data_IF_851423924296
#
_entry.id   IF_851423924296
#
_cell.length_a   1.000
_cell.length_b   1.000
_cell.length_c   1.000
_cell.angle_alpha   90.00
_cell.angle_beta   90.00
_cell.angle_gamma   90.00
#
_symmetry.space_group_name_H-M   'P 1'
#
loop_
_entity.id
_entity.type
_entity.pdbx_description
1 polymer ?
#
# COMPACT_ATOMS: atom_id res chain seq x y z
N UNK A 1 28.12 19.42 7.38
CA UNK A 1 27.32 18.39 6.75
C UNK A 1 26.45 18.78 5.51
N UNK A 2 25.86 18.12 4.98
CA UNK A 2 25.07 18.58 3.39
C UNK A 2 23.90 19.39 3.85
N UNK A 3 22.86 19.22 5.14
CA UNK A 3 22.22 20.28 4.94
C UNK A 3 22.78 21.81 5.52
N UNK A 4 24.05 21.83 6.03
CA UNK A 4 24.50 23.23 6.50
C UNK A 4 25.10 23.80 5.46
N UNK A 5 26.25 22.88 4.24
CA UNK A 5 25.82 23.28 2.69
C UNK A 5 25.23 24.42 2.39
N UNK A 6 23.92 24.05 3.04
CA UNK A 6 22.63 24.75 2.10
C UNK A 6 21.90 25.92 3.48
N UNK A 7 22.84 26.45 4.08
CA UNK A 7 22.48 26.99 5.22
C UNK A 7 21.46 26.23 6.46
N UNK A 8 20.92 25.43 6.29
CA UNK A 8 19.78 24.92 7.25
C UNK A 8 21.21 23.92 8.40
N UNK A 9 20.71 24.60 9.43
CA UNK A 9 21.16 24.04 11.02
C UNK A 9 20.00 23.39 11.57
N UNK A 10 20.56 22.12 12.49
CA UNK A 10 19.45 21.42 13.25
C UNK A 10 20.68 19.88 13.05
N UNK A 11 19.70 19.07 13.89
CA UNK A 11 20.44 17.82 14.17
C UNK A 11 19.52 16.36 13.80
N UNK A 12 20.06 15.44 13.31
CA UNK A 12 19.41 14.58 13.45
C UNK A 12 19.74 13.94 14.38
N UNK A 13 18.53 13.60 15.10
CA UNK A 13 17.85 12.92 15.92
C UNK A 13 17.42 11.35 16.01
N UNK A 14 17.58 10.74 15.05
CA UNK A 14 17.20 9.47 14.51
C UNK A 14 17.36 9.23 13.79
N UNK A 15 17.76 7.94 13.03
CA UNK A 15 18.37 7.29 12.01
C UNK A 15 17.08 5.94 11.93
N UNK A 16 16.30 5.84 10.93
CA UNK A 16 15.49 4.44 10.93
C UNK A 16 15.57 3.65 9.25
N UNK A 17 16.82 3.37 9.28
CA UNK A 17 16.88 1.87 8.05
C UNK A 17 16.06 0.85 7.59
N UNK A 18 15.10 1.43 6.76
CA UNK A 18 14.40 0.14 5.86
C UNK A 18 15.10 -0.73 4.68
N UNK A 19 14.10 -1.40 4.52
CA UNK A 19 14.82 -2.52 3.56
C UNK A 19 14.76 -1.92 2.37
N UNK A 20 14.10 -0.71 1.69
CA UNK A 20 14.18 -0.05 0.54
C UNK A 20 14.52 1.47 0.70
N UNK A 21 14.11 2.23 1.76
CA UNK A 21 14.50 3.51 1.91
C UNK A 21 15.23 3.21 3.40
N UNK A 22 16.09 4.35 3.66
CA UNK A 22 16.26 4.88 5.02
C UNK A 22 15.94 6.49 5.22
N UNK A 23 14.90 6.09 6.59
CA UNK A 23 14.66 7.73 7.14
C UNK A 23 15.61 8.72 7.92
N UNK A 24 15.55 9.49 7.70
CA UNK A 24 16.09 10.30 8.70
C UNK A 24 15.51 11.36 9.38
N UNK A 25 15.39 11.10 10.85
CA UNK A 25 14.73 12.12 11.53
C UNK A 25 15.63 13.22 12.26
N UNK A 26 15.27 14.97 11.18
CA UNK A 26 15.68 16.12 11.53
C UNK A 26 15.19 17.00 12.30
N UNK A 27 15.67 17.21 13.38
CA UNK A 27 15.33 18.56 14.29
C UNK A 27 15.82 19.88 13.67
N UNK A 28 15.08 20.86 13.41
CA UNK A 28 15.92 22.30 12.55
C UNK A 28 16.42 23.04 13.59
N UNK A 29 16.80 23.53 13.72
CA UNK A 29 17.05 24.54 14.22
C UNK A 29 16.18 25.60 14.89
N UNK A 30 15.63 26.26 16.10
CA UNK A 30 14.95 27.54 16.04
C UNK A 30 14.79 28.39 15.03
N UNK A 31 13.48 28.43 14.48
CA UNK A 31 13.32 29.47 13.23
C UNK A 31 13.67 29.38 12.03
N UNK A 32 13.64 27.84 11.64
CA UNK A 32 14.02 27.34 10.99
C UNK A 32 12.80 26.56 10.10
N UNK A 33 11.89 27.25 9.00
CA UNK A 33 10.83 27.14 8.17
C UNK A 33 11.01 25.75 7.64
N UNK A 34 9.51 24.49 7.92
CA UNK A 34 9.56 23.38 7.49
C UNK A 34 9.88 23.68 6.10
N UNK A 35 9.02 24.26 5.51
CA UNK A 35 9.18 24.84 3.96
C UNK A 35 10.39 24.96 2.89
N UNK A 36 11.02 25.30 3.62
CA UNK A 36 13.08 25.86 3.53
C UNK A 36 13.53 24.19 3.02
N UNK A 37 13.23 23.44 4.33
CA UNK A 37 14.10 22.00 4.12
C UNK A 37 13.20 21.23 3.25
N UNK A 38 12.29 20.98 3.02
CA UNK A 38 10.82 20.34 2.39
C UNK A 38 11.36 20.97 0.90
N UNK A 39 11.67 22.20 0.27
CA UNK A 39 11.91 22.66 -1.03
C UNK A 39 13.89 22.13 -1.49
N UNK A 40 14.43 21.59 -0.27
CA UNK A 40 15.98 21.84 -0.77
C UNK A 40 16.16 19.82 -1.01
N UNK A 41 14.84 19.53 -1.14
CA UNK A 41 14.81 17.58 -1.15
C UNK A 41 15.99 16.93 -2.70
N UNK A 42 15.60 18.01 -3.73
CA UNK A 42 16.43 17.74 -4.89
C UNK A 42 18.14 17.73 -4.75
N UNK A 43 17.79 19.20 -4.22
CA UNK A 43 19.19 19.63 -3.64
C UNK A 43 20.25 18.29 -2.43
N UNK A 44 19.50 17.65 -1.36
CA UNK A 44 19.80 17.09 -0.75
C UNK A 44 20.25 15.53 -1.64
N UNK A 45 18.93 15.05 -2.41
CA UNK A 45 19.47 14.13 -3.47
C UNK A 45 20.54 13.82 -4.08
N UNK A 46 20.25 15.21 -5.07
CA UNK A 46 21.82 15.29 -5.77
C UNK A 46 23.27 15.32 -4.64
N UNK A 47 22.92 15.91 -3.40
CA UNK A 47 24.63 15.84 -2.49
C UNK A 47 24.85 14.87 -1.91
N UNK A 48 23.67 13.91 -1.75
CA UNK A 48 23.71 12.48 -1.30
C UNK A 48 24.15 11.40 -2.15
N UNK A 49 24.07 11.57 -3.59
CA UNK A 49 24.13 10.61 -4.59
C UNK A 49 23.04 9.66 -5.20
N UNK A 50 21.99 9.84 -4.09
CA UNK A 50 20.52 9.30 -4.40
C UNK A 50 19.87 9.80 -5.91
N UNK A 51 18.84 8.87 -6.40
CA UNK A 51 18.22 9.13 -7.30
C UNK A 51 16.85 10.15 -7.01
N UNK A 52 16.31 10.15 -5.36
CA UNK A 52 15.55 11.17 -5.04
C UNK A 52 15.70 11.48 -3.30
N UNK A 53 14.88 12.52 -2.99
CA UNK A 53 14.81 12.68 -1.80
C UNK A 53 13.60 13.16 -1.28
N UNK A 54 12.57 12.39 -0.64
CA UNK A 54 11.52 13.26 0.22
C UNK A 54 11.44 13.46 1.94
N UNK A 55 11.48 15.17 1.53
CA UNK A 55 11.02 15.86 2.84
C UNK A 55 9.66 16.06 3.30
N UNK A 56 9.42 15.93 4.64
CA UNK A 56 8.09 15.70 5.02
C UNK A 56 8.36 16.48 6.68
N UNK A 57 6.88 16.93 7.03
CA UNK A 57 6.80 17.10 8.50
C UNK A 57 5.96 15.86 9.21
N UNK A 58 6.95 15.37 10.34
CA UNK A 58 6.67 14.08 11.40
C UNK A 58 5.82 14.60 11.99
N UNK A 59 4.22 14.40 11.69
CA UNK A 59 2.93 14.34 12.28
C UNK A 59 3.43 14.36 14.12
N UNK A 60 2.89 15.00 14.93
CA UNK A 60 3.28 15.26 16.08
C UNK A 60 4.14 15.26 17.44
N UNK A 61 5.42 15.36 15.85
CA UNK A 61 6.68 15.80 16.79
C UNK A 61 7.45 17.25 16.23
N UNK A 62 7.94 17.93 16.52
CA UNK A 62 9.28 18.72 16.78
C UNK A 62 10.41 18.31 15.39
N UNK A 63 10.43 17.41 14.33
CA UNK A 63 10.72 17.00 13.84
C UNK A 63 10.24 16.91 11.95
N UNK A 64 11.31 16.57 11.32
CA UNK A 64 11.50 16.72 9.64
C UNK A 64 11.82 15.44 9.36
N UNK A 65 11.07 14.62 8.37
CA UNK A 65 11.27 12.98 7.94
C UNK A 65 12.06 12.90 6.73
N UNK A 66 13.23 12.77 6.40
CA UNK A 66 14.33 12.83 5.27
C UNK A 66 14.22 11.55 4.68
N UNK A 67 13.77 11.00 3.70
CA UNK A 67 13.69 9.84 3.26
C UNK A 67 14.93 9.54 1.91
N UNK A 68 16.10 8.50 1.99
CA UNK A 68 16.81 8.53 1.16
C UNK A 68 16.56 7.40 0.35
N UNK A 69 16.64 6.47 -0.85
CA UNK A 69 16.30 5.24 -1.26
C UNK A 69 17.77 4.96 -0.93
N UNK A 70 18.02 3.46 -0.28
CA UNK A 70 18.78 2.93 -0.01
C UNK A 70 19.86 2.29 -1.57
N UNK A 71 21.17 2.32 -1.32
CA UNK A 71 21.65 2.14 -2.45
C UNK A 71 21.34 0.39 -2.87
N UNK A 72 21.45 -0.36 -1.87
CA UNK A 72 21.00 -1.83 -1.95
C UNK A 72 19.50 -1.54 -1.30
N UNK A 73 18.78 -2.08 -2.16
CA UNK A 73 17.21 -2.52 -2.36
C UNK A 73 16.76 -4.03 -1.55
N UNK A 74 16.58 -4.48 -0.65
CA UNK A 74 15.73 -5.34 0.00
C UNK A 74 14.39 -5.89 -0.79
N UNK A 75 14.56 -6.93 -1.43
CA UNK A 75 13.33 -7.49 -1.62
C UNK A 75 12.01 -7.72 -1.05
N UNK A 76 11.08 -7.16 -0.45
CA UNK A 76 10.00 -7.92 -0.05
C UNK A 76 9.13 -8.74 -0.21
N UNK A 77 9.28 -10.06 0.30
CA UNK A 77 8.52 -11.21 -0.29
C UNK A 77 7.35 -11.20 0.40
N UNK A 78 6.55 -11.42 -0.50
CA UNK A 78 4.90 -11.72 0.12
C UNK A 78 4.73 -12.73 1.19
N UNK A 79 5.29 -13.49 0.79
CA UNK A 79 5.64 -14.93 1.54
C UNK A 79 5.65 -14.95 3.01
N UNK A 80 6.90 -13.67 3.52
CA UNK A 80 7.67 -13.26 4.54
C UNK A 80 6.69 -12.54 5.28
N UNK A 81 5.59 -12.05 4.59
CA UNK A 81 4.37 -10.93 5.23
C UNK A 81 3.35 -11.80 5.48
N UNK A 82 3.01 -12.85 4.98
CA UNK A 82 1.83 -13.74 5.10
C UNK A 82 2.48 -14.89 6.23
N UNK A 83 3.96 -14.88 6.55
CA UNK A 83 4.45 -15.84 8.05
C UNK A 83 4.45 -14.65 9.19
N UNK A 84 4.48 -13.62 9.25
CA UNK A 84 4.01 -12.53 10.32
C UNK A 84 2.98 -13.24 11.32
N UNK A 85 3.28 -12.65 12.61
CA UNK A 85 1.97 -12.93 13.79
C UNK A 85 1.34 -11.58 13.36
N UNK A 86 2.01 -10.51 12.70
CA UNK A 86 0.59 -9.56 12.82
C UNK A 86 -0.93 -9.58 11.54
N UNK A 87 -0.08 -10.42 10.53
CA UNK A 87 -1.12 -11.24 9.23
C UNK A 87 -2.13 -12.19 10.09
N UNK A 88 -1.15 -13.32 10.78
CA UNK A 88 -2.03 -14.61 10.97
C UNK A 88 -2.58 -14.37 11.48
N UNK A 89 -2.38 -13.72 13.11
CA UNK A 89 -3.06 -12.87 14.28
C UNK A 89 -4.12 -12.08 13.94
N UNK A 90 -4.32 -11.08 12.24
CA UNK A 90 -5.24 -9.97 12.03
C UNK A 90 -6.84 -10.54 12.40
N UNK A 91 -7.19 -9.40 13.41
CA UNK A 91 -8.62 -9.77 13.48
C UNK A 91 -9.27 -8.65 12.34
N UNK A 92 -8.94 -8.34 10.81
CA UNK A 92 -9.42 -8.14 10.02
C UNK A 92 -10.44 -9.12 9.12
N UNK A 93 -11.39 -8.93 8.66
CA UNK A 93 -12.16 -9.61 8.30
C UNK A 93 -11.70 -9.90 6.78
N UNK A 94 -11.23 -8.83 5.81
CA UNK A 94 -9.99 -8.83 4.49
C UNK A 94 -9.12 -8.34 4.92
N UNK A 95 -7.90 -9.00 5.89
CA UNK A 95 -6.99 -8.88 5.46
C UNK A 95 -5.71 -8.57 4.47
N UNK A 96 -5.18 -7.61 4.45
CA UNK A 96 -4.21 -7.53 2.89
C UNK A 96 -3.20 -7.24 3.52
N UNK A 97 -2.16 -8.05 3.18
CA UNK A 97 -0.63 -8.13 3.28
C UNK A 97 -0.26 -7.06 2.13
N UNK A 98 -0.01 -5.46 2.47
CA UNK A 98 0.75 -4.62 1.52
C UNK A 98 2.39 -4.14 1.48
N UNK A 99 2.69 -5.04 2.69
CA UNK A 99 4.12 -4.66 2.17
C UNK A 99 4.79 -4.39 3.53
N UNK A 100 6.01 -3.38 3.86
CA UNK A 100 6.46 -3.27 4.80
C UNK A 100 6.49 -1.49 4.79
N UNK A 101 6.37 -0.68 5.88
CA UNK A 101 6.56 0.70 6.89
C UNK A 101 8.09 0.99 5.73
N UNK A 102 8.22 2.14 5.88
CA UNK A 102 9.74 2.40 5.54
C UNK A 102 10.61 1.82 7.16
N UNK A 103 10.43 1.94 8.22
CA UNK A 103 10.82 0.98 9.39
C UNK A 103 10.97 -0.26 9.31
N UNK A 104 10.67 -0.91 8.66
CA UNK A 104 10.64 -2.62 7.90
C UNK A 104 9.25 -3.24 8.84
N UNK A 105 8.50 -2.30 9.40
CA UNK A 105 7.33 -3.30 9.93
C UNK A 105 5.84 -4.17 9.20
N UNK A 106 5.81 -5.01 9.08
CA UNK A 106 4.09 -5.27 8.36
C UNK A 106 3.25 -4.48 8.32
N UNK A 107 2.94 -3.70 7.00
CA UNK A 107 1.98 -3.43 7.26
C UNK A 107 0.60 -4.40 6.73
N UNK A 108 -0.47 -4.30 7.20
CA UNK A 108 -1.51 -5.12 7.11
C UNK A 108 -2.56 -3.86 7.21
N UNK A 109 -4.03 -4.57 6.42
CA UNK A 109 -4.78 -3.35 6.65
C UNK A 109 -6.14 -4.21 6.34
N UNK A 110 -7.33 -3.83 6.59
CA UNK A 110 -8.66 -4.36 6.69
C UNK A 110 -9.47 -3.99 5.23
N UNK A 111 -9.24 -4.32 4.29
CA UNK A 111 -10.39 -3.98 2.94
C UNK A 111 -12.23 -3.96 3.36
N UNK A 112 -12.93 -4.39 4.36
CA UNK A 112 -13.59 -4.55 4.82
C UNK A 112 -14.13 -3.44 5.61
N UNK A 113 -13.40 -2.25 5.31
CA UNK A 113 -13.39 -1.07 6.64
C UNK A 113 -12.48 0.13 5.23
N UNK A 114 -12.39 -0.29 4.16
CA UNK A 114 -12.10 0.83 3.38
C UNK A 114 -13.28 0.94 2.27
N UNK A 115 -13.85 0.17 2.48
CA UNK A 115 -14.85 -0.49 1.15
C UNK A 115 -14.85 -0.77 0.06
N UNK A 116 -14.01 0.11 -0.66
CA UNK A 116 -13.74 0.75 -1.95
C UNK A 116 -11.96 1.46 -1.23
N UNK A 117 -11.08 0.36 -2.72
CA UNK A 117 -9.76 0.73 -2.87
C UNK A 117 -9.43 1.33 -4.63
N UNK A 118 -8.87 2.44 -4.57
CA UNK A 118 -8.38 2.61 -6.01
C UNK A 118 -7.06 2.77 -6.04
N UNK A 119 -5.95 1.93 -6.68
CA UNK A 119 -4.48 1.40 -6.84
C UNK A 119 -4.34 2.02 -7.86
N UNK A 120 -3.44 2.73 -8.32
CA UNK A 120 -3.42 3.81 -9.53
C UNK A 120 -1.30 3.68 -9.30
N UNK A 121 -1.10 3.58 -10.55
CA UNK A 121 0.28 3.59 -11.16
C UNK A 121 0.73 3.75 -12.17
N UNK A 122 1.90 4.31 -12.88
CA UNK A 122 2.15 4.15 -13.99
C UNK A 122 2.39 2.71 -14.69
N UNK A 123 3.17 2.79 -15.80
CA UNK A 123 3.53 1.30 -16.69
C UNK A 123 4.96 0.58 -15.72
N UNK A 124 4.92 -0.81 -14.87
CA UNK A 124 6.11 -0.73 -14.49
C UNK A 124 6.03 -0.29 -12.79
N UNK A 125 5.43 0.60 -12.63
CA UNK A 125 5.22 1.01 -10.77
C UNK A 125 4.83 -0.38 -9.97
N UNK A 126 4.81 -1.78 -10.35
CA UNK A 126 4.09 -2.88 -9.17
C UNK A 126 2.94 -2.89 -9.08
N UNK A 127 1.38 -2.02 -9.43
CA UNK A 127 0.19 -2.28 -9.65
C UNK A 127 -0.10 -3.07 -9.78
N UNK A 128 0.04 -4.11 -10.86
CA UNK A 128 -0.45 -5.67 -11.07
C UNK A 128 0.01 -6.57 -10.23
N UNK A 129 1.43 -6.30 -9.43
CA UNK A 129 1.84 -7.33 -8.80
C UNK A 129 0.88 -6.77 -7.42
N UNK A 130 1.08 -5.51 -7.15
CA UNK A 130 0.37 -5.13 -5.64
C UNK A 130 -1.05 -5.86 -5.84
N UNK A 131 -2.35 -5.67 -6.88
CA UNK A 131 -3.03 -6.29 -7.10
C UNK A 131 -3.29 -7.51 -6.65
N UNK A 132 -1.86 -8.56 -7.39
CA UNK A 132 -2.10 -9.73 -6.69
C UNK A 132 -1.62 -10.04 -5.63
N UNK A 133 -0.85 -9.44 -4.77
CA UNK A 133 -0.73 -9.29 -3.24
C UNK A 133 -1.84 -9.14 -2.66
N UNK A 134 -2.61 -8.15 -3.18
CA UNK A 134 -4.01 -8.65 -2.43
C UNK A 134 -5.17 -9.25 -2.39
N UNK A 135 -5.69 -9.84 -3.68
CA UNK A 135 -5.96 -11.30 -4.27
C UNK A 135 -5.67 -12.83 -3.19
N UNK A 136 -4.08 -12.84 -3.70
CA UNK A 136 -3.46 -13.88 -3.10
C UNK A 136 -3.34 -13.44 -1.09
N UNK A 137 -3.47 -12.51 -0.57
CA UNK A 137 -3.60 -12.03 0.79
C UNK A 137 -5.15 -12.62 1.42
N UNK A 138 -5.92 -12.57 0.17
CA UNK A 138 -7.26 -13.21 0.84
C UNK A 138 -7.98 -14.68 0.81
N UNK A 139 -7.13 -15.01 -0.67
CA UNK A 139 -7.20 -16.55 -0.64
C UNK A 139 -6.41 -17.39 -0.17
N UNK A 140 -5.10 -16.97 0.56
CA UNK A 140 -4.39 -17.92 1.39
C UNK A 140 -4.86 -17.90 2.66
N UNK A 141 -5.99 -16.86 3.23
CA UNK A 141 -6.52 -16.92 4.49
C UNK A 141 -7.99 -16.98 4.54
N UNK A 142 -8.53 -16.95 3.38
CA UNK A 142 -10.03 -17.04 3.54
C UNK A 142 -10.79 -18.60 2.68
N UNK A 143 -11.69 -19.28 3.13
CA UNK A 143 -12.10 -19.61 2.31
C UNK A 143 -13.33 -19.30 1.59
N UNK A 144 -13.58 -19.90 0.47
CA UNK A 144 -14.47 -19.72 -0.65
C UNK A 144 -16.03 -19.27 0.16
N UNK A 145 -16.33 -19.82 1.18
CA UNK A 145 -17.40 -19.76 1.83
C UNK A 145 -17.61 -18.22 2.77
N UNK A 146 -16.20 -17.48 3.40
CA UNK A 146 -15.59 -16.51 3.77
C UNK A 146 -15.32 -15.41 3.08
N UNK A 147 -14.94 -15.41 1.54
CA UNK A 147 -14.57 -14.65 1.09
C UNK A 147 -15.18 -14.95 -0.71
N UNK A 148 -16.29 -14.42 -1.62
CA UNK A 148 -16.19 -14.73 -2.78
C UNK A 148 -15.86 -12.69 -3.49
N UNK A 149 -15.33 -13.89 -5.00
CA UNK A 149 -14.38 -12.69 -5.78
C UNK A 149 -15.09 -12.79 -7.28
N UNK A 150 -15.53 -11.34 -7.69
CA UNK A 150 -15.74 -11.43 -9.10
C UNK A 150 -14.59 -10.50 -9.40
N UNK A 151 -13.71 -11.17 -10.23
CA UNK A 151 -12.51 -10.30 -11.93
C UNK A 151 -12.61 -9.83 -12.83
N UNK A 152 -12.69 -8.90 -12.77
CA UNK A 152 -12.87 -7.77 -14.22
C UNK A 152 -11.59 -7.70 -14.94
N UNK A 153 -10.91 -8.10 -15.71
CA UNK A 153 -9.62 -8.22 -16.81
C UNK A 153 -9.74 -7.75 -18.06
N UNK A 154 -10.64 -6.64 -18.66
CA UNK A 154 -10.63 -6.34 -19.58
C UNK A 154 -9.96 -6.38 -21.23
N UNK A 155 -8.51 -6.46 -20.47
CA UNK A 155 -7.35 -6.75 -20.70
C UNK A 155 -6.86 -8.02 -20.87
N UNK A 156 -7.20 -8.84 -20.24
CA UNK A 156 -6.61 -10.16 -20.59
C UNK A 156 -5.54 -10.28 -19.57
N UNK A 157 -4.68 -9.43 -18.86
CA UNK A 157 -3.29 -9.60 -18.95
C UNK A 157 -3.17 -10.09 -18.03
N UNK A 158 -3.72 -10.21 -16.75
CA UNK A 158 -3.03 -9.99 -15.15
C UNK A 158 -4.06 -11.03 -14.74
N UNK A 159 -5.23 -11.20 -15.00
CA UNK A 159 -6.07 -12.42 -13.54
C UNK A 159 -6.68 -13.85 -14.18
N UNK A 160 -6.02 -13.65 -15.21
CA UNK A 160 -6.40 -14.95 -15.65
C UNK A 160 -6.37 -16.35 -15.34
N UNK A 161 -4.78 -16.16 -14.06
CA UNK A 161 -4.01 -17.27 -13.50
C UNK A 161 -5.00 -17.54 -12.22
N UNK A 162 -6.43 -16.64 -12.03
CA UNK A 162 -7.24 -16.99 -11.19
C UNK A 162 -8.32 -17.91 -11.83
N UNK A 163 -8.73 -17.86 -12.84
CA UNK A 163 -9.67 -18.57 -13.46
C UNK A 163 -9.47 -20.09 -12.74
N UNK A 164 -10.78 -20.53 -12.27
CA UNK A 164 -11.10 -21.69 -12.04
C UNK A 164 -10.81 -21.87 -10.20
N UNK A 165 -10.47 -20.86 -9.72
CA UNK A 165 -10.36 -20.78 -8.16
C UNK A 165 -11.78 -20.96 -7.41
N UNK A 166 -12.17 -21.48 -6.52
CA UNK A 166 -13.44 -21.76 -5.85
C UNK A 166 -13.98 -20.16 -5.43
N UNK A 167 -12.94 -19.75 -4.97
CA UNK A 167 -13.57 -18.27 -4.24
C UNK A 167 -14.18 -17.09 -5.66
N UNK A 168 -14.07 -17.53 -7.13
CA UNK A 168 -14.86 -16.89 -8.38
C UNK A 168 -16.68 -17.19 -7.95
N UNK A 169 -17.08 -16.13 -8.09
CA UNK A 169 -18.50 -16.27 -8.75
C UNK A 169 -19.12 -16.63 -9.97
N UNK A 170 -17.76 -15.93 -10.54
CA UNK A 170 -18.43 -15.73 -12.63
C UNK A 170 -16.30 -16.37 -12.67
N UNK A 171 -16.59 -16.53 -14.17
CA UNK A 171 -14.95 -17.53 -14.61
C UNK A 171 -14.91 -15.44 -14.70
N UNK A 172 -13.05 -15.58 -14.64
CA UNK A 172 -12.87 -14.32 -14.80
C UNK A 172 -13.53 -12.98 -16.09
N UNK A 173 -13.74 -12.08 -15.62
CA UNK A 173 -14.97 -11.19 -17.05
C UNK A 173 -13.92 -10.53 -17.70
N UNK A 174 -13.36 -10.23 -18.74
CA UNK A 174 -12.76 -10.33 -20.43
C UNK A 174 -13.25 -9.31 -21.00
N UNK A 175 -15.13 -9.37 -21.04
CA UNK A 175 -15.89 -8.49 -22.07
C UNK A 175 -16.25 -7.63 -21.44
N UNK A 176 -16.22 -6.00 -22.03
CA UNK A 176 -16.74 -4.77 -21.14
C UNK A 176 -18.32 -5.17 -21.24
N UNK A 177 -18.83 -5.56 -21.88
CA UNK A 177 -20.70 -5.72 -21.72
C UNK A 177 -21.20 -6.60 -20.54
N UNK A 178 -19.61 -7.88 -20.32
CA UNK A 178 -20.37 -8.62 -19.08
C UNK A 178 -19.80 -8.26 -17.70
N UNK A 179 -18.82 -7.57 -18.11
CA UNK A 179 -18.56 -6.75 -16.64
C UNK A 179 -19.51 -5.71 -15.98
N UNK A 180 -20.55 -4.89 -17.32
CA UNK A 180 -21.05 -4.16 -16.34
C UNK A 180 -22.47 -5.22 -16.14
N UNK A 181 -22.69 -6.14 -16.11
CA UNK A 181 -23.34 -7.25 -16.00
C UNK A 181 -23.19 -7.55 -14.51
N UNK A 182 -21.90 -8.26 -14.76
CA UNK A 182 -21.65 -8.69 -12.98
C UNK A 182 -21.68 -7.55 -12.07
N UNK A 183 -21.62 -6.16 -12.41
CA UNK A 183 -21.51 -4.81 -12.02
C UNK A 183 -23.43 -4.72 -11.31
N UNK A 184 -23.75 -4.76 -12.25
CA UNK A 184 -25.08 -4.57 -11.79
C UNK A 184 -25.88 -5.86 -11.05
N UNK A 185 -25.61 -7.06 -11.29
CA UNK A 185 -25.63 -7.95 -10.36
C UNK A 185 -24.89 -7.73 -8.60
N UNK A 186 -24.06 -7.20 -8.64
CA UNK A 186 -23.50 -6.97 -7.40
C UNK A 186 -24.38 -5.96 -6.24
N UNK A 187 -25.04 -5.00 -7.60
CA UNK A 187 -25.90 -4.06 -7.04
C UNK A 187 -27.19 -4.16 -6.41
N UNK A 188 -27.84 -5.50 -7.45
CA UNK A 188 -28.93 -6.52 -6.73
C UNK A 188 -28.79 -6.85 -5.78
N UNK A 189 -27.71 -7.75 -5.40
CA UNK A 189 -27.19 -8.26 -4.24
C UNK A 189 -27.07 -7.70 -3.00
N UNK A 190 -26.54 -6.69 -3.04
CA UNK A 190 -26.25 -5.00 -2.51
C UNK A 190 -27.63 -4.72 -1.59
N UNK A 191 -28.53 -4.48 -2.73
CA UNK A 191 -29.98 -4.25 -2.28
C UNK A 191 -31.02 -5.13 -1.76
N UNK A 192 -31.04 -6.49 -1.91
CA UNK A 192 -31.42 -7.76 -1.45
C UNK A 192 -30.43 -8.25 0.32
N UNK A 193 -29.80 -7.69 0.49
CA UNK A 193 -28.97 -7.62 1.31
C UNK A 193 -29.12 -6.61 2.48
N UNK A 194 -29.56 -5.70 2.08
CA UNK A 194 -30.20 -4.39 2.39
C UNK A 194 -31.86 -4.68 2.96
N UNK A 195 -32.47 -5.12 2.16
CA UNK A 195 -33.85 -5.48 1.79
C UNK A 195 -34.16 -6.47 3.42
N UNK A 196 -33.22 -7.84 3.06
CA UNK A 196 -33.06 -8.77 4.54
C UNK A 196 -32.74 -8.11 5.93
N UNK A 197 -31.79 -7.16 6.00
CA UNK A 197 -31.33 -6.35 7.01
C UNK A 197 -32.19 -5.44 7.43
N UNK A 198 -33.16 -5.07 6.78
CA UNK A 198 -34.13 -3.97 7.08
C UNK A 198 -35.43 -5.11 7.72
N UNK A 199 -35.91 -6.00 7.27
CA UNK A 199 -36.87 -6.59 8.19
C UNK A 199 -36.24 -7.44 9.23
N UNK A 200 -35.16 -7.58 9.66
CA UNK A 200 -34.95 -8.36 10.90
C UNK A 200 -34.57 -6.85 12.08
N UNK A 201 -35.03 -5.67 11.91
CA UNK A 201 -35.12 -4.59 13.08
C UNK A 201 -33.93 -3.98 13.00
#
# INVERSE_FOLDING_TARGET
GVLEDFGVRGEIINVRPGPVITLYELRPARGTKSSRVIGLSDDIARSMGAVSARVSVIPGRDALGIELPNERRETVYLRALLETAEFRNSQAKLALALGKSIGGAPVIVDLARMPHLLVAGTTGSGKSVSINTMVLSLIYRLRPDQCRLIMVDPKMLELSVYDQIPHLLTPVVTDPKKAVVALKWTVREMEDRYRAMSKLG
#
